data_IF_249681221039
#
_entry.id   IF_249681221039
#
_cell.length_a   1.000
_cell.length_b   1.000
_cell.length_c   1.000
_cell.angle_alpha   90.00
_cell.angle_beta   90.00
_cell.angle_gamma   90.00
#
_symmetry.space_group_name_H-M   'P 1'
#
loop_
_entity.id
_entity.type
_entity.pdbx_description
1 polymer ?
#
# COMPACT_ATOMS: atom_id res chain seq x y z
N UNK A 1 -6.67 20.10 -6.20
CA UNK A 1 -6.46 20.07 -7.46
C UNK A 1 -6.50 21.89 -7.65
N UNK A 2 -7.11 22.85 -7.64
CA UNK A 2 -7.13 23.81 -7.74
C UNK A 2 -5.56 24.88 -7.50
N UNK A 3 -4.83 24.10 -6.71
CA UNK A 3 -3.81 24.47 -6.41
C UNK A 3 -2.70 23.92 -7.06
N UNK A 4 -2.48 23.15 -7.89
CA UNK A 4 -1.64 22.39 -9.02
C UNK A 4 -0.58 21.19 -8.03
N UNK A 5 -0.63 21.01 -6.98
CA UNK A 5 -0.11 20.18 -5.82
C UNK A 5 -0.82 18.87 -6.32
N UNK A 6 0.18 17.56 -5.81
CA UNK A 6 -0.31 16.68 -6.53
C UNK A 6 -1.32 16.15 -5.07
N UNK A 7 -2.40 15.45 -5.07
CA UNK A 7 -3.40 14.64 -4.50
C UNK A 7 -3.34 13.18 -4.90
N UNK A 8 -3.25 12.43 -3.61
CA UNK A 8 -2.73 11.21 -3.19
C UNK A 8 -4.34 10.76 -2.69
N UNK A 9 -5.04 10.22 -3.81
CA UNK A 9 -6.59 9.51 -3.21
C UNK A 9 -5.67 8.13 -2.00
N UNK A 10 -6.85 7.85 -1.25
CA UNK A 10 -6.34 7.19 -0.31
C UNK A 10 -7.65 6.07 0.02
N UNK A 11 -6.86 4.62 -0.02
CA UNK A 11 -7.73 3.52 0.19
C UNK A 11 -7.85 3.33 1.84
N UNK A 12 -8.69 4.14 3.19
CA UNK A 12 -7.88 2.96 4.29
C UNK A 12 -8.38 1.63 5.16
N UNK A 13 -7.53 0.83 4.42
CA UNK A 13 -7.88 -0.92 4.82
C UNK A 13 -8.35 -0.83 5.87
N UNK A 14 -9.44 -2.05 5.75
CA UNK A 14 -10.12 -2.87 6.59
C UNK A 14 -10.75 -3.93 6.70
N UNK A 15 -10.65 -5.31 7.38
CA UNK A 15 -11.39 -6.39 7.06
C UNK A 15 -13.16 -6.35 7.89
N UNK A 16 -13.99 -6.79 7.10
CA UNK A 16 -15.52 -7.30 7.45
C UNK A 16 -15.57 -8.20 6.40
N UNK A 17 -17.28 -8.68 6.72
CA UNK A 17 -18.11 -9.37 5.35
C UNK A 17 -18.54 -8.36 4.16
N UNK A 18 -18.45 -6.69 4.34
CA UNK A 18 -18.66 -5.60 3.37
C UNK A 18 -17.35 -5.08 2.80
N UNK A 19 -16.04 -5.42 3.34
CA UNK A 19 -14.59 -5.46 2.80
C UNK A 19 -14.65 -6.24 1.86
N UNK A 20 -14.80 -6.37 0.69
CA UNK A 20 -13.92 -7.37 -0.40
C UNK A 20 -13.18 -6.53 -1.26
N UNK A 21 -12.52 -7.56 -2.53
CA UNK A 21 -12.08 -7.49 -3.11
C UNK A 21 -12.19 -6.34 -4.13
N UNK A 22 -13.48 -6.91 -4.55
CA UNK A 22 -14.59 -5.71 -5.48
C UNK A 22 -14.67 -4.17 -4.88
N UNK A 23 -15.17 -4.37 -3.49
CA UNK A 23 -15.18 -3.02 -3.08
C UNK A 23 -14.32 -2.47 -2.80
N UNK A 24 -13.15 -2.65 -3.31
CA UNK A 24 -12.04 -2.12 -2.73
C UNK A 24 -11.69 -1.60 -4.17
N UNK A 25 -11.86 -2.44 -5.21
CA UNK A 25 -11.90 -2.37 -6.82
C UNK A 25 -12.60 -1.15 -7.04
N UNK A 26 -13.99 -1.16 -6.51
CA UNK A 26 -14.88 -0.04 -7.10
C UNK A 26 -14.53 1.26 -6.31
N UNK A 27 -14.18 1.32 -5.43
CA UNK A 27 -13.45 2.57 -4.33
C UNK A 27 -12.45 3.64 -5.27
N UNK A 28 -11.43 2.58 -5.41
CA UNK A 28 -10.09 2.77 -6.18
C UNK A 28 -10.82 3.16 -7.60
N UNK A 29 -11.83 2.69 -8.56
CA UNK A 29 -12.32 3.40 -9.63
C UNK A 29 -12.80 5.13 -9.11
N UNK A 30 -13.73 5.00 -8.31
CA UNK A 30 -14.75 6.23 -7.61
C UNK A 30 -13.19 7.27 -7.46
N UNK A 31 -12.24 7.20 -6.99
CA UNK A 31 -11.17 7.96 -6.43
C UNK A 31 -10.64 8.50 -7.53
N UNK A 32 -10.59 7.28 -8.42
CA UNK A 32 -9.54 7.43 -10.08
C UNK A 32 -10.30 8.70 -10.85
N UNK A 33 -11.80 8.13 -10.92
CA UNK A 33 -13.06 9.47 -11.22
C UNK A 33 -12.90 10.86 -10.81
N UNK A 34 -12.20 11.31 -9.21
CA UNK A 34 -12.27 12.65 -9.00
C UNK A 34 -11.41 13.67 -9.32
N UNK A 35 -10.16 12.34 -10.30
CA UNK A 35 -8.87 12.89 -10.81
C UNK A 35 -7.82 12.60 -9.82
N UNK A 36 -7.76 11.91 -8.81
CA UNK A 36 -6.50 12.10 -8.27
C UNK A 36 -5.02 11.57 -8.96
N UNK A 37 -3.67 12.10 -8.37
CA UNK A 37 -2.92 11.89 -9.21
C UNK A 37 -2.28 10.40 -9.05
N UNK A 38 -2.56 10.39 -7.61
CA UNK A 38 -2.17 8.63 -7.21
C UNK A 38 -2.64 7.97 -6.21
N UNK A 39 -2.99 6.81 -5.54
CA UNK A 39 -3.25 5.90 -4.84
C UNK A 39 -2.97 5.63 -3.80
N UNK A 40 -3.16 5.46 -2.35
CA UNK A 40 -2.28 4.41 -1.34
C UNK A 40 -3.39 4.05 -0.71
N UNK A 41 -3.31 2.60 -0.61
CA UNK A 41 -3.48 1.89 -0.16
C UNK A 41 -2.83 2.11 1.49
N UNK A 42 -3.46 2.85 2.72
CA UNK A 42 -3.08 2.51 4.08
C UNK A 42 -3.61 1.60 4.85
N UNK A 43 -2.92 0.94 5.56
CA UNK A 43 -3.21 -0.06 6.35
C UNK A 43 -2.88 0.45 7.99
N UNK A 44 -3.85 0.83 8.30
CA UNK A 44 -3.35 1.68 9.80
C UNK A 44 -3.51 0.73 11.31
N UNK A 45 -3.69 -0.25 11.36
CA UNK A 45 -3.73 -1.36 11.96
C UNK A 45 -2.91 -2.44 12.15
N UNK A 46 -1.96 -2.37 10.54
CA UNK A 46 -0.98 -3.20 10.97
C UNK A 46 -1.86 -5.11 10.50
N UNK A 47 -3.18 -4.69 9.89
CA UNK A 47 -4.19 -6.09 9.60
C UNK A 47 -3.97 -6.95 8.39
N UNK A 48 -3.48 -6.02 7.40
CA UNK A 48 -3.35 -6.45 6.00
C UNK A 48 -2.28 -7.65 5.69
N UNK A 49 -2.60 -8.54 5.35
CA UNK A 49 -1.80 -10.33 5.20
C UNK A 49 -0.96 -9.75 4.09
N UNK A 50 0.38 -10.48 4.05
CA UNK A 50 1.14 -10.07 3.01
C UNK A 50 0.38 -11.32 1.43
N UNK A 51 -0.76 -12.25 1.35
CA UNK A 51 -1.71 -12.33 0.28
C UNK A 51 -2.52 -11.56 0.24
N UNK A 52 -3.13 -10.86 0.67
CA UNK A 52 -4.25 -10.06 0.48
C UNK A 52 -3.48 -8.18 -0.24
N UNK A 53 -2.59 -8.35 0.43
CA UNK A 53 -1.76 -7.52 0.07
C UNK A 53 -1.54 -7.23 -1.80
N UNK A 54 -0.65 -8.81 -1.92
CA UNK A 54 -0.61 -9.36 -3.28
C UNK A 54 -1.48 -9.02 -4.07
N UNK A 55 -2.53 -9.75 -3.62
CA UNK A 55 -3.83 -10.13 -4.60
C UNK A 55 -4.72 -8.18 -4.56
N UNK A 56 -4.76 -7.37 -3.73
CA UNK A 56 -5.29 -6.05 -3.82
C UNK A 56 -4.42 -5.29 -4.50
N UNK A 57 -3.08 -5.40 -4.94
CA UNK A 57 -2.17 -4.66 -5.35
C UNK A 57 -2.09 -5.32 -7.05
N UNK A 58 -2.14 -6.62 -7.13
CA UNK A 58 -2.23 -7.12 -7.96
C UNK A 58 -3.47 -7.20 -9.27
N UNK A 59 -4.94 -6.84 -8.80
CA UNK A 59 -5.69 -6.57 -9.38
C UNK A 59 -5.92 -4.89 -9.54
N UNK A 60 -5.55 -4.14 -8.49
CA UNK A 60 -5.61 -2.84 -9.07
C UNK A 60 -4.63 -2.40 -10.25
N UNK A 61 -3.24 -2.92 -10.37
CA UNK A 61 -2.41 -2.97 -11.82
C UNK A 61 -2.98 -3.23 -12.74
N UNK A 62 -3.67 -4.32 -12.62
CA UNK A 62 -4.06 -4.85 -14.18
C UNK A 62 -5.10 -3.95 -14.54
N UNK A 63 -6.25 -3.70 -13.48
CA UNK A 63 -7.14 -2.47 -14.42
C UNK A 63 -7.05 -1.22 -14.51
N UNK A 64 -6.20 -0.84 -13.98
CA UNK A 64 -5.99 0.90 -13.72
C UNK A 64 -4.50 1.31 -13.85
N UNK A 65 -4.31 1.91 -14.71
CA UNK A 65 -2.84 3.00 -15.05
C UNK A 65 -2.96 4.00 -13.86
N UNK A 66 -2.34 3.32 -12.81
CA UNK A 66 -2.49 4.43 -11.47
C UNK A 66 -1.11 4.03 -10.76
N UNK A 67 -0.04 5.67 -10.30
CA UNK A 67 0.58 5.13 -9.73
C UNK A 67 0.26 4.81 -8.27
N UNK A 68 0.99 3.45 -7.04
CA UNK A 68 0.41 3.16 -5.91
C UNK A 68 1.17 2.85 -5.25
N UNK A 69 0.75 3.62 -3.77
CA UNK A 69 1.46 3.39 -2.91
C UNK A 69 0.99 2.58 -2.24
N UNK A 70 1.90 1.87 -0.81
CA UNK A 70 1.63 1.01 0.20
C UNK A 70 1.62 2.02 1.29
N UNK A 71 0.95 1.82 2.46
CA UNK A 71 1.66 2.26 3.53
C UNK A 71 0.95 1.32 5.00
N UNK A 72 1.78 0.62 5.13
CA UNK A 72 1.44 -0.45 6.34
C UNK A 72 2.27 -0.30 7.87
N UNK A 73 1.50 -0.32 8.93
CA UNK A 73 1.85 -0.37 10.06
C UNK A 73 2.44 -1.52 10.53
N UNK A 74 3.44 -1.65 11.39
CA UNK A 74 4.37 -2.96 11.77
C UNK A 74 3.66 -3.43 13.08
N UNK A 75 2.71 -3.20 13.67
CA UNK A 75 2.14 -3.44 14.84
C UNK A 75 1.83 -5.07 15.19
N UNK A 76 1.47 -5.65 14.33
CA UNK A 76 1.45 -6.79 14.34
C UNK A 76 2.19 -8.01 13.38
N UNK A 77 3.33 -7.13 13.42
CA UNK A 77 4.21 -8.28 12.33
C UNK A 77 4.25 -8.49 11.14
N UNK A 78 2.97 -7.75 10.57
CA UNK A 78 2.75 -8.09 9.60
C UNK A 78 2.92 -7.62 8.01
N UNK A 79 3.72 -6.48 8.50
CA UNK A 79 3.99 -5.22 7.62
C UNK A 79 5.33 -5.23 6.41
N UNK A 80 6.04 -5.83 7.07
CA UNK A 80 7.73 -6.28 6.18
C UNK A 80 7.33 -7.18 4.91
N UNK A 81 6.25 -8.31 5.10
CA UNK A 81 5.93 -9.40 4.66
C UNK A 81 5.07 -8.26 3.65
N UNK A 82 3.95 -7.98 4.04
CA UNK A 82 3.01 -7.44 3.34
C UNK A 82 3.36 -6.23 2.22
N UNK A 83 4.74 -5.39 2.63
CA UNK A 83 5.47 -4.55 1.79
C UNK A 83 6.06 -5.37 0.63
N UNK A 84 7.15 -6.83 0.73
CA UNK A 84 7.61 -7.45 0.28
C UNK A 84 6.67 -8.03 -1.30
N UNK A 85 5.55 -8.33 -0.49
CA UNK A 85 4.50 -9.25 -1.51
C UNK A 85 4.01 -8.59 -2.11
N UNK A 86 3.45 -7.01 -1.57
CA UNK A 86 3.18 -5.73 -2.65
C UNK A 86 4.07 -5.33 -3.77
N UNK A 87 5.71 -4.97 -3.52
CA UNK A 87 6.26 -5.16 -4.46
C UNK A 87 6.58 -6.07 -5.54
N UNK A 88 6.66 -7.44 -4.97
CA UNK A 88 6.57 -8.34 -6.26
C UNK A 88 4.80 -8.29 -6.66
N UNK A 89 4.05 -7.80 -6.54
CA UNK A 89 2.85 -7.22 -7.07
C UNK A 89 3.34 -6.04 -7.72
N UNK A 90 3.89 -5.32 -7.62
CA UNK A 90 3.79 -4.33 -8.83
C UNK A 90 3.43 -2.78 -8.36
N UNK A 91 3.52 -2.66 -6.71
CA UNK A 91 3.23 -1.20 -6.21
C UNK A 91 4.65 -0.52 -6.19
N UNK A 92 4.08 0.57 -6.39
CA UNK A 92 5.37 2.19 -7.11
C UNK A 92 5.87 2.39 -6.41
N UNK A 93 5.93 2.46 -4.74
CA UNK A 93 5.73 3.13 -4.09
C UNK A 93 5.46 2.48 -2.19
N UNK A 94 6.24 2.41 -1.45
CA UNK A 94 6.34 2.45 0.42
C UNK A 94 6.19 2.84 1.12
N UNK A 95 5.70 3.30 2.18
CA UNK A 95 5.96 4.04 3.33
C UNK A 95 6.87 3.00 4.41
N UNK A 96 8.22 3.61 4.86
CA UNK A 96 9.08 3.08 6.02
C UNK A 96 9.33 4.71 6.33
N UNK A 97 10.01 4.09 7.87
CA UNK A 97 10.69 4.57 8.49
C UNK A 97 12.34 4.59 8.40
N UNK A 98 13.07 5.32 9.09
CA UNK A 98 14.67 5.07 9.34
C UNK A 98 14.46 3.88 10.55
N UNK A 99 14.92 3.17 10.62
CA UNK A 99 15.31 2.02 11.14
C UNK A 99 15.52 2.30 13.27
N UNK A 100 15.97 3.37 13.18
CA UNK A 100 15.88 3.86 14.97
C UNK A 100 14.44 3.89 15.20
N UNK A 101 14.02 4.64 14.26
CA UNK A 101 12.32 5.06 14.15
C UNK A 101 11.10 4.15 14.00
N UNK A 102 11.64 2.66 13.47
CA UNK A 102 10.72 1.82 12.78
C UNK A 102 9.99 0.65 13.76
N UNK A 103 9.64 -0.12 13.26
CA UNK A 103 9.04 -1.06 13.93
C UNK A 103 7.97 -0.71 14.97
N UNK A 104 7.49 -2.20 15.83
CA UNK A 104 5.92 -2.35 16.63
C UNK A 104 4.93 -1.55 16.26
N UNK A 105 4.60 -0.09 17.27
CA UNK A 105 3.79 0.38 16.43
C UNK A 105 4.09 1.89 14.95
N UNK A 106 4.89 1.72 14.86
CA UNK A 106 5.91 2.52 13.58
C UNK A 106 5.38 1.42 12.20
N UNK A 107 6.42 1.50 10.95
CA UNK A 107 6.68 1.37 9.79
C UNK A 107 7.78 0.59 9.92
N UNK A 108 7.93 -0.71 8.71
CA UNK A 108 9.09 -0.91 8.37
C UNK A 108 9.68 -0.29 8.11
N UNK A 109 11.19 -1.02 8.36
CA UNK A 109 12.82 -0.32 8.32
C UNK A 109 13.10 0.10 7.07
N UNK A 110 13.54 1.52 6.61
CA UNK A 110 14.32 2.07 5.45
C UNK A 110 14.94 1.44 4.52
N UNK A 111 16.53 0.95 5.56
CA UNK A 111 17.62 0.36 5.54
C UNK A 111 17.13 -1.33 5.46
N UNK A 112 16.32 -1.81 6.10
CA UNK A 112 15.91 -3.12 5.66
C UNK A 112 15.73 -3.80 4.81
N UNK A 113 14.51 -2.68 4.10
CA UNK A 113 13.46 -3.33 2.68
C UNK A 113 14.62 -2.79 1.68
N UNK A 114 15.29 -1.44 2.43
CA UNK A 114 16.36 -1.53 1.31
C UNK A 114 17.51 -2.47 0.84
N UNK A 115 18.16 -3.44 1.59
CA UNK A 115 18.65 -4.63 1.72
C UNK A 115 18.23 -5.94 1.45
N UNK A 116 16.78 -5.63 1.37
CA UNK A 116 15.91 -7.15 1.22
C UNK A 116 15.81 -6.92 -0.78
N UNK A 117 15.97 -5.33 -1.20
CA UNK A 117 15.48 -5.53 -2.62
C UNK A 117 16.68 -5.02 -3.30
N UNK A 118 18.11 -4.88 -2.44
CA UNK A 118 19.15 -5.21 -3.16
C UNK A 118 19.92 -6.22 -4.01
N UNK A 119 20.15 -6.01 -5.26
CA UNK A 119 20.08 -6.93 -6.00
C UNK A 119 19.08 -7.81 -7.14
N UNK A 120 17.66 -7.58 -6.59
CA UNK A 120 16.46 -7.83 -7.40
C UNK A 120 16.43 -7.15 -8.78
N UNK A 121 15.94 -8.16 -9.77
CA UNK A 121 16.13 -7.36 -11.09
C UNK A 121 14.82 -6.76 -11.17
#
# INVERSE_FOLDING_TARGET
RSHGAHAQGTLSYTTSPAHTLQTWLNLTEQLLETGVDSIAIKDMSGILTPMAAYELVSEIKKRFEVRLHLHCHATTGMAEMALLKAIEAGVDGVATASSSMSATYGRPATEALGAALAGAP
#
